data_IF_233710185741
#
_entry.id   IF_233710185741
#
_cell.length_a   1.000
_cell.length_b   1.000
_cell.length_c   1.000
_cell.angle_alpha   90.00
_cell.angle_beta   90.00
_cell.angle_gamma   90.00
#
_symmetry.space_group_name_H-M   'P 1'
#
loop_
_entity.id
_entity.type
_entity.pdbx_description
1 polymer ?
#
# COMPACT_ATOMS: atom_id res chain seq x y z
N UNK A 1 11.51 -8.07 -20.26
CA UNK A 1 10.40 -7.95 -19.49
C UNK A 1 11.04 -8.29 -18.02
N UNK A 2 11.14 -7.33 -17.02
CA UNK A 2 11.59 -8.33 -15.86
C UNK A 2 10.44 -9.57 -15.23
N UNK A 3 11.03 -10.35 -15.06
CA UNK A 3 10.09 -11.65 -14.45
C UNK A 3 9.64 -11.23 -13.24
N UNK A 4 8.66 -11.53 -12.73
CA UNK A 4 8.26 -11.39 -11.31
C UNK A 4 8.71 -11.97 -10.10
N UNK A 5 9.70 -13.01 -10.47
CA UNK A 5 10.49 -13.47 -9.29
C UNK A 5 11.61 -12.80 -8.97
N UNK A 6 12.31 -12.62 -9.64
CA UNK A 6 13.07 -11.41 -10.23
C UNK A 6 12.89 -10.16 -9.24
N UNK A 7 11.74 -9.60 -9.00
CA UNK A 7 11.71 -8.19 -8.83
C UNK A 7 11.74 -8.58 -6.94
N UNK A 8 11.07 -10.39 -6.92
CA UNK A 8 10.69 -10.45 -5.37
C UNK A 8 11.74 -10.94 -4.50
N UNK A 9 12.72 -11.83 -5.12
CA UNK A 9 14.13 -12.65 -5.05
C UNK A 9 15.23 -11.11 -4.96
N UNK A 10 15.19 -10.11 -5.64
CA UNK A 10 16.60 -9.40 -5.87
C UNK A 10 16.48 -8.88 -4.23
N UNK A 11 18.05 -8.48 -3.68
CA UNK A 11 18.70 -8.23 -2.50
C UNK A 11 17.92 -6.78 -2.10
N UNK A 12 18.39 -5.89 -3.32
CA UNK A 12 18.05 -4.27 -3.62
C UNK A 12 16.63 -4.34 -3.19
N UNK A 13 15.85 -4.99 -3.33
CA UNK A 13 14.40 -4.06 -3.20
C UNK A 13 14.07 -5.11 -1.33
N UNK A 14 14.83 -6.20 -0.96
CA UNK A 14 14.71 -6.10 0.58
C UNK A 14 14.68 -5.41 1.66
N UNK A 15 15.74 -4.03 1.49
CA UNK A 15 15.45 -2.81 2.08
C UNK A 15 15.15 -2.65 1.88
N UNK A 16 14.32 -2.46 0.71
CA UNK A 16 13.30 -1.22 0.54
C UNK A 16 11.90 -1.75 0.78
N UNK A 17 11.97 -2.79 0.64
CA UNK A 17 10.57 -3.04 1.66
C UNK A 17 10.38 -3.57 2.73
N UNK A 18 11.62 -3.84 3.99
CA UNK A 18 11.87 -3.07 4.78
C UNK A 18 11.59 -1.86 5.53
N UNK A 19 12.20 -0.91 4.81
CA UNK A 19 11.60 0.62 4.74
C UNK A 19 10.28 0.85 4.71
N UNK A 20 9.55 0.16 3.75
CA UNK A 20 8.08 0.15 3.23
C UNK A 20 7.24 -0.25 4.25
N UNK A 21 7.75 -1.25 4.81
CA UNK A 21 6.84 -1.67 6.44
C UNK A 21 6.66 -0.89 7.82
N UNK A 22 8.03 -0.26 7.31
CA UNK A 22 8.17 0.97 8.87
C UNK A 22 7.55 2.04 8.52
N UNK A 23 7.42 3.00 7.17
CA UNK A 23 6.74 3.97 6.82
C UNK A 23 5.56 3.46 7.15
N UNK A 24 5.16 2.18 6.55
CA UNK A 24 3.52 2.17 6.48
C UNK A 24 2.83 2.09 7.30
N UNK A 25 3.58 1.48 8.57
CA UNK A 25 3.02 1.25 10.03
C UNK A 25 2.93 2.61 10.61
N UNK A 26 4.10 3.10 10.64
CA UNK A 26 4.40 4.45 11.52
C UNK A 26 2.80 5.41 10.31
N UNK A 27 3.10 5.24 9.66
CA UNK A 27 1.53 6.14 8.86
C UNK A 27 -0.04 5.65 9.05
N UNK A 28 0.07 4.19 8.96
CA UNK A 28 -1.57 3.62 9.83
C UNK A 28 -1.56 3.97 11.18
N UNK A 29 -0.53 4.00 12.17
CA UNK A 29 -0.58 4.27 13.39
C UNK A 29 -1.82 6.05 13.63
N UNK A 30 -1.06 6.65 12.90
CA UNK A 30 -0.96 7.85 12.64
C UNK A 30 -3.04 8.70 12.49
N UNK A 31 -3.25 7.42 10.86
CA UNK A 31 -4.63 7.24 10.85
C UNK A 31 -5.65 6.51 11.70
N UNK A 32 -5.25 5.29 12.64
CA UNK A 32 -5.58 5.12 13.30
C UNK A 32 -6.24 5.81 14.68
N UNK A 33 -4.81 7.21 15.15
CA UNK A 33 -5.02 7.64 16.26
C UNK A 33 -5.78 8.66 15.64
N UNK A 34 -6.08 9.11 14.73
CA UNK A 34 -7.09 10.34 14.21
C UNK A 34 -8.70 9.99 14.10
N UNK A 35 -8.89 8.40 14.54
CA UNK A 35 -10.35 7.81 14.24
C UNK A 35 -10.50 7.78 15.63
N UNK A 36 -11.98 8.52 16.23
CA UNK A 36 -11.92 8.78 17.53
C UNK A 36 -12.40 7.28 18.34
N UNK A 37 -12.82 6.28 17.70
CA UNK A 37 -13.24 5.17 18.05
C UNK A 37 -12.16 4.20 18.05
N UNK A 38 -11.19 4.13 17.46
CA UNK A 38 -9.46 3.63 17.66
C UNK A 38 -8.94 4.40 18.44
N UNK A 39 -8.42 5.60 18.45
CA UNK A 39 -7.84 6.32 19.39
C UNK A 39 -8.10 5.60 20.65
N UNK A 40 -9.53 5.64 20.83
CA UNK A 40 -8.94 5.34 22.75
C UNK A 40 -8.65 3.82 23.01
N UNK A 41 -8.29 3.29 22.08
CA UNK A 41 -7.88 1.57 22.35
C UNK A 41 -6.24 1.45 22.43
N UNK A 42 -5.84 2.80 22.74
CA UNK A 42 -4.20 3.05 23.18
C UNK A 42 -3.22 2.91 22.01
N UNK A 43 -2.56 3.24 21.63
CA UNK A 43 -1.09 3.29 20.49
C UNK A 43 -0.51 1.54 20.81
N UNK A 44 -0.36 1.21 21.79
CA UNK A 44 0.17 -0.60 21.71
C UNK A 44 -0.45 -1.70 21.29
N UNK A 45 -1.87 -0.99 21.90
CA UNK A 45 -2.96 -2.41 20.64
C UNK A 45 -3.22 -1.94 19.48
N UNK A 46 -3.05 -0.89 19.09
CA UNK A 46 -3.33 -0.28 17.54
C UNK A 46 -1.35 -0.68 16.83
N UNK A 47 -0.55 -0.55 17.43
CA UNK A 47 0.48 -1.30 16.71
C UNK A 47 0.30 -2.52 16.88
N UNK A 48 -0.07 -3.73 17.76
CA UNK A 48 -0.34 -5.02 17.76
C UNK A 48 -1.17 -5.20 16.91
N UNK A 49 -2.09 -5.03 16.81
CA UNK A 49 -3.27 -4.94 15.70
C UNK A 49 -2.47 -4.83 14.46
N UNK A 50 -1.92 -3.82 13.88
CA UNK A 50 -0.99 -3.45 12.71
C UNK A 50 -0.39 -4.47 12.25
N UNK A 51 0.99 -5.30 13.30
CA UNK A 51 1.67 -6.01 13.39
C UNK A 51 1.01 -7.34 13.03
N UNK A 52 -0.38 -7.73 13.49
CA UNK A 52 -1.08 -9.09 13.28
C UNK A 52 -1.68 -8.53 11.61
N UNK A 53 -2.30 -7.94 10.96
CA UNK A 53 -2.33 -7.54 9.58
C UNK A 53 -0.98 -7.23 8.88
N UNK A 54 -0.22 -6.58 8.87
CA UNK A 54 0.75 -6.32 7.92
C UNK A 54 2.11 -7.03 7.91
N UNK A 55 1.98 -8.11 9.74
CA UNK A 55 3.29 -8.79 9.72
C UNK A 55 4.49 -7.66 10.51
N UNK A 56 5.19 -8.74 10.91
CA UNK A 56 6.29 -8.04 12.08
C UNK A 56 7.81 -7.87 11.05
N UNK A 57 7.71 -8.44 9.83
CA UNK A 57 8.75 -8.14 8.98
C UNK A 57 8.81 -8.34 7.21
N UNK A 58 9.39 -8.02 6.52
CA UNK A 58 9.01 -7.88 5.06
C UNK A 58 8.71 -9.38 4.35
N UNK A 59 9.15 -10.03 5.18
CA UNK A 59 9.31 -12.00 4.64
C UNK A 59 8.05 -11.93 5.08
N UNK A 60 7.24 -12.07 5.94
CA UNK A 60 6.10 -12.59 6.41
C UNK A 60 4.95 -12.78 5.02
N UNK A 61 4.59 -13.91 5.32
CA UNK A 61 3.33 -13.59 3.86
C UNK A 61 2.06 -13.00 4.02
N UNK A 62 2.14 -12.51 5.53
CA UNK A 62 1.04 -11.16 5.47
C UNK A 62 1.67 -9.87 4.30
N UNK A 63 2.97 -9.96 5.04
CA UNK A 63 3.24 -8.30 4.10
C UNK A 63 3.25 -8.80 2.70
N UNK A 64 3.94 -10.08 2.38
CA UNK A 64 4.42 -10.82 0.70
C UNK A 64 2.84 -9.96 -0.44
N UNK A 65 1.61 -10.37 0.73
CA UNK A 65 0.37 -10.23 -0.25
C UNK A 65 0.24 -8.62 -0.47
N UNK A 66 0.89 -7.66 0.74
CA UNK A 66 0.86 -6.24 0.12
C UNK A 66 1.72 -6.03 -0.99
N UNK A 67 3.06 -6.68 -0.93
CA UNK A 67 3.47 -6.22 -2.01
C UNK A 67 3.47 -6.64 -3.20
N UNK A 68 3.02 -8.20 -3.58
CA UNK A 68 2.32 -8.17 -4.34
C UNK A 68 1.49 -7.73 -5.32
N UNK A 69 -0.26 -6.70 -4.53
CA UNK A 69 -0.98 -5.65 -4.82
C UNK A 69 -0.01 -4.64 -5.02
N UNK A 70 1.20 -3.97 -4.17
CA UNK A 70 1.49 -3.06 -4.97
C UNK A 70 2.44 -3.28 -5.84
N UNK A 71 3.17 -4.53 -6.08
CA UNK A 71 3.77 -4.60 -7.89
C UNK A 71 2.74 -4.31 -9.09
N UNK A 72 1.27 -5.44 -8.67
CA UNK A 72 0.28 -5.01 -9.50
C UNK A 72 0.16 -3.97 -9.90
N UNK A 73 -0.07 -2.60 -9.00
CA UNK A 73 -0.35 -1.36 -9.12
C UNK A 73 0.78 -0.70 -9.63
N UNK A 74 1.99 -0.62 -9.64
CA UNK A 74 3.37 -0.44 -9.86
C UNK A 74 3.24 -0.85 -11.20
N UNK A 75 3.22 -1.58 -12.23
CA UNK A 75 3.29 -2.41 -12.97
C UNK A 75 2.19 -1.28 -14.22
N UNK A 76 0.83 -1.24 -14.08
CA UNK A 76 0.35 -0.52 -14.53
C UNK A 76 0.62 1.14 -14.67
N UNK A 77 1.46 1.38 -15.17
CA UNK A 77 2.11 2.86 -15.58
C UNK A 77 1.29 3.51 -16.64
N UNK A 78 0.48 3.12 -17.72
CA UNK A 78 -0.41 3.41 -18.84
C UNK A 78 -1.21 4.51 -18.38
N UNK A 79 -2.10 3.62 -17.01
CA UNK A 79 -3.11 4.20 -16.76
C UNK A 79 -2.95 5.89 -16.29
N UNK A 80 -1.55 5.59 -15.15
CA UNK A 80 -1.29 6.84 -14.11
C UNK A 80 -1.16 7.94 -15.44
N UNK A 81 0.24 7.04 -16.74
CA UNK A 81 0.43 8.30 -17.69
C UNK A 81 -1.18 8.65 -18.40
N UNK A 82 -1.62 8.49 -18.39
CA UNK A 82 -2.95 8.89 -19.14
C UNK A 82 -3.70 10.08 -18.22
N UNK A 83 -3.65 9.55 -16.80
CA UNK A 83 -4.34 10.22 -16.25
C UNK A 83 -3.40 11.48 -16.01
N UNK A 84 -2.08 11.52 -15.93
CA UNK A 84 -0.67 12.75 -15.80
C UNK A 84 -1.51 13.86 -17.05
N UNK A 85 -1.66 13.26 -18.21
CA UNK A 85 -1.31 13.91 -19.44
C UNK A 85 -2.98 14.80 -19.50
N UNK A 86 -4.18 14.06 -19.48
CA UNK A 86 -5.29 14.53 -19.37
C UNK A 86 -5.44 15.38 -18.51
N UNK A 87 -5.61 15.25 -17.21
CA UNK A 87 -5.58 16.00 -16.30
C UNK A 87 -4.73 17.09 -16.11
N UNK A 88 -3.38 17.09 -16.74
CA UNK A 88 -2.13 17.65 -16.70
C UNK A 88 -2.04 18.49 -15.30
N UNK A 89 -1.54 17.14 -14.28
CA UNK A 89 -1.17 17.38 -13.22
C UNK A 89 0.26 16.68 -13.03
N UNK A 90 0.81 16.65 -12.14
CA UNK A 90 2.71 15.55 -12.06
C UNK A 90 2.09 14.16 -11.98
N UNK A 91 2.72 14.08 -11.74
CA UNK A 91 2.74 12.43 -11.74
C UNK A 91 2.58 11.83 -10.72
N UNK A 92 2.74 12.18 -9.46
CA UNK A 92 2.61 12.05 -8.04
C UNK A 92 1.11 12.37 -7.80
N UNK A 93 0.53 13.39 -7.72
CA UNK A 93 -0.84 13.39 -8.26
C UNK A 93 -1.52 12.59 -9.18
N UNK A 94 -1.27 12.14 -10.21
CA UNK A 94 -1.82 10.91 -10.90
C UNK A 94 -1.64 9.37 -10.50
N UNK A 95 -0.47 9.10 -9.84
CA UNK A 95 -0.48 7.85 -9.02
C UNK A 95 -1.32 8.18 -7.45
N UNK A 96 -1.52 8.94 -7.11
CA UNK A 96 -2.23 9.33 -5.88
C UNK A 96 -3.91 9.06 -6.08
N UNK A 97 -3.83 9.99 -7.17
CA UNK A 97 -5.40 9.71 -7.83
C UNK A 97 -5.94 8.53 -8.30
N UNK A 98 -5.01 7.54 -9.06
CA UNK A 98 -5.30 6.28 -9.16
C UNK A 98 -5.59 5.29 -7.59
N UNK A 99 -4.61 5.40 -7.07
CA UNK A 99 -4.96 4.69 -5.97
C UNK A 99 -6.16 4.95 -5.24
N UNK A 100 -6.57 6.30 -5.20
CA UNK A 100 -7.86 6.63 -4.55
C UNK A 100 -8.55 6.13 -5.54
N UNK A 101 -9.06 6.01 -6.81
CA UNK A 101 -10.03 5.58 -7.89
C UNK A 101 -10.37 3.83 -7.51
N UNK A 102 -8.99 3.60 -7.21
CA UNK A 102 -8.75 1.62 -7.45
C UNK A 102 -10.05 1.91 -5.77
N UNK A 103 -9.14 2.43 -4.68
CA UNK A 103 -9.90 1.61 -2.88
C UNK A 103 -11.07 2.41 -3.65
N UNK A 104 -12.16 3.35 -4.39
CA UNK A 104 -13.24 3.39 -3.96
C UNK A 104 -13.62 2.13 -5.31
N UNK A 105 -13.47 1.61 -6.31
CA UNK A 105 -13.55 0.89 -7.21
C UNK A 105 -13.93 -0.49 -6.22
N UNK A 106 -12.77 -0.92 -5.38
CA UNK A 106 -13.17 -2.26 -4.65
C UNK A 106 -13.83 -1.93 -3.52
N UNK A 107 -14.45 -0.77 -2.83
CA UNK A 107 -16.04 -0.32 -2.20
C UNK A 107 -16.56 -1.03 -2.73
N UNK A 108 -17.01 -0.38 -3.90
CA UNK A 108 -18.40 -0.27 -4.70
C UNK A 108 -18.13 -1.44 -4.92
N UNK A 109 -17.42 -2.36 -5.20
CA UNK A 109 -17.29 -3.46 -6.53
C UNK A 109 -17.74 -4.23 -5.12
N UNK A 110 -17.43 -4.30 -3.55
CA UNK A 110 -17.63 -5.67 -2.41
C UNK A 110 -19.28 -5.28 -1.69
N UNK A 111 -19.61 -3.84 -2.46
CA UNK A 111 -21.29 -3.42 -2.16
C UNK A 111 -21.87 -3.87 -3.32
N UNK A 112 -21.79 -4.24 -4.28
CA UNK A 112 -22.63 -4.83 -5.36
C UNK A 112 -22.64 -6.28 -5.52
N UNK A 113 -21.62 -6.89 -5.76
CA UNK A 113 -21.64 -8.54 -6.20
C UNK A 113 -20.76 -9.12 -4.90
#
# INVERSE_FOLDING_TARGET
>A
KENWNHLFECQAYEVAWQKLLEITTKESIIICLKQKQIRSQGEDFIKKVLQNILGITAKSEKFQKFQQLALEVKVETCLTIRLQKDFKISFTEAQTLMANMLIRFILAFKELI
#
